data_IF_968085479398
#
_entry.id   IF_968085479398
#
_cell.length_a   1.000
_cell.length_b   1.000
_cell.length_c   1.000
_cell.angle_alpha   90.00
_cell.angle_beta   90.00
_cell.angle_gamma   90.00
#
_symmetry.space_group_name_H-M   'P 1'
#
loop_
_entity.id
_entity.type
_entity.pdbx_description
1 polymer ?
#
# COMPACT_ATOMS: atom_id res chain seq x y z
N UNK A 1 4.21 0.93 -80.12
CA UNK A 1 5.54 1.04 -78.84
C UNK A 1 4.69 1.92 -77.59
N UNK A 2 4.58 1.43 -76.76
CA UNK A 2 3.81 1.95 -75.69
C UNK A 2 4.81 1.96 -74.17
N UNK A 3 5.57 2.81 -73.95
CA UNK A 3 6.81 3.31 -72.83
C UNK A 3 5.44 3.78 -71.63
N UNK A 4 5.86 2.54 -70.87
CA UNK A 4 5.26 2.41 -69.24
C UNK A 4 6.08 3.32 -68.37
N UNK A 5 5.67 4.54 -67.98
CA UNK A 5 6.33 5.35 -66.88
C UNK A 5 5.96 4.49 -65.30
N UNK A 6 6.77 4.44 -64.79
CA UNK A 6 6.69 3.48 -63.37
C UNK A 6 7.20 5.12 -62.63
N UNK A 7 5.78 5.46 -61.48
CA UNK A 7 5.64 6.15 -60.96
C UNK A 7 6.40 5.11 -59.05
N UNK A 8 7.06 6.08 -59.03
CA UNK A 8 8.21 5.82 -57.85
C UNK A 8 7.62 6.38 -56.69
N UNK A 9 6.96 5.83 -55.77
CA UNK A 9 6.51 6.44 -54.47
C UNK A 9 7.12 6.36 -53.59
N UNK A 10 7.75 7.58 -53.12
CA UNK A 10 8.52 7.89 -51.67
C UNK A 10 7.58 8.13 -50.62
N UNK A 11 8.10 6.68 -50.04
CA UNK A 11 7.36 6.96 -48.84
C UNK A 11 7.94 8.10 -47.46
N UNK A 12 7.76 9.45 -47.12
CA UNK A 12 8.31 9.95 -46.18
C UNK A 12 7.90 8.77 -45.28
N UNK A 13 9.13 8.52 -44.57
CA UNK A 13 8.57 8.03 -42.42
C UNK A 13 8.96 9.07 -42.64
N UNK A 14 8.23 10.00 -41.25
CA UNK A 14 8.20 10.62 -40.63
C UNK A 14 8.42 10.32 -38.55
N UNK A 15 9.52 10.51 -38.73
CA UNK A 15 10.36 9.64 -37.56
C UNK A 15 9.77 10.75 -36.84
N UNK A 16 8.62 10.57 -35.94
CA UNK A 16 8.26 11.26 -34.83
C UNK A 16 9.64 11.12 -33.80
N UNK A 17 9.95 11.99 -33.14
CA UNK A 17 11.07 12.34 -32.36
C UNK A 17 10.18 11.97 -31.44
N UNK A 18 9.62 11.64 -30.22
CA UNK A 18 9.15 11.38 -28.85
C UNK A 18 10.43 12.30 -28.21
N UNK A 19 10.33 13.38 -27.66
CA UNK A 19 10.93 14.10 -26.81
C UNK A 19 10.92 13.47 -25.43
N UNK A 20 11.45 12.61 -25.69
CA UNK A 20 11.51 11.72 -24.14
C UNK A 20 12.71 12.54 -23.38
N UNK A 21 12.20 13.56 -22.23
CA UNK A 21 12.80 14.03 -21.05
C UNK A 21 13.70 13.30 -20.41
N UNK A 22 14.94 13.90 -20.09
CA UNK A 22 15.97 12.42 -19.33
C UNK A 22 15.23 12.03 -18.49
N UNK A 23 15.58 11.02 -18.19
CA UNK A 23 15.26 10.42 -16.49
C UNK A 23 15.57 11.21 -14.98
N UNK A 24 16.49 12.16 -15.36
CA UNK A 24 16.88 12.57 -14.64
C UNK A 24 16.81 14.10 -14.48
N UNK A 25 15.71 14.41 -15.20
CA UNK A 25 14.94 15.55 -15.11
C UNK A 25 13.68 15.97 -14.06
N UNK A 26 14.17 16.91 -13.16
CA UNK A 26 13.18 17.61 -12.03
C UNK A 26 12.17 17.69 -12.35
N UNK A 27 11.10 16.84 -12.89
CA UNK A 27 9.69 17.15 -13.13
C UNK A 27 8.98 15.90 -12.55
N UNK A 28 7.60 16.12 -12.92
CA UNK A 28 6.12 15.37 -12.09
C UNK A 28 6.19 14.10 -12.63
N UNK A 29 6.20 13.51 -13.99
CA UNK A 29 6.73 11.99 -14.64
C UNK A 29 7.34 11.28 -13.73
N UNK A 30 8.88 11.64 -13.99
CA UNK A 30 10.08 11.01 -13.42
C UNK A 30 10.14 10.95 -11.38
N UNK A 31 9.31 12.16 -10.99
CA UNK A 31 9.06 11.87 -9.88
C UNK A 31 7.76 10.95 -9.12
N UNK A 32 6.73 11.01 -10.57
CA UNK A 32 5.58 9.65 -10.12
C UNK A 32 6.29 8.46 -10.03
N UNK A 33 6.93 8.07 -11.21
CA UNK A 33 7.72 7.01 -11.23
C UNK A 33 8.41 6.24 -10.29
N UNK A 34 9.58 7.00 -9.95
CA UNK A 34 10.15 7.28 -8.30
C UNK A 34 9.30 7.10 -7.30
N UNK A 35 8.31 7.40 -6.82
CA UNK A 35 7.13 7.35 -6.29
C UNK A 35 6.48 5.99 -6.45
N UNK A 36 6.01 5.47 -7.35
CA UNK A 36 4.99 4.81 -7.60
C UNK A 36 6.58 3.25 -7.65
N UNK A 37 7.47 3.26 -8.00
CA UNK A 37 8.69 1.90 -7.39
C UNK A 37 8.66 2.15 -5.92
N UNK A 38 8.70 2.95 -4.81
CA UNK A 38 8.48 2.92 -3.71
C UNK A 38 6.93 2.01 -3.46
N UNK A 39 5.83 2.56 -4.18
CA UNK A 39 4.48 2.08 -3.39
C UNK A 39 3.95 0.61 -3.77
N UNK A 40 4.80 0.06 -4.87
CA UNK A 40 5.02 -0.96 -5.50
C UNK A 40 5.68 -2.23 -4.44
N UNK A 41 6.72 -1.53 -3.35
CA UNK A 41 7.07 -2.16 -2.51
C UNK A 41 6.11 -2.39 -1.32
N UNK A 42 4.73 -1.62 -1.24
CA UNK A 42 3.93 -1.49 -0.57
C UNK A 42 2.66 -3.05 -0.34
N UNK A 43 2.11 -3.41 0.74
CA UNK A 43 1.01 -4.35 0.59
C UNK A 43 -0.02 -3.56 0.64
N UNK A 44 -0.28 -2.76 0.33
CA UNK A 44 -2.47 -1.97 0.24
C UNK A 44 -2.41 -1.65 1.55
N UNK A 45 -3.49 -1.68 1.78
CA UNK A 45 -4.59 -1.39 3.00
C UNK A 45 -4.39 -2.45 3.92
N UNK A 46 -3.61 -2.49 4.83
CA UNK A 46 -3.72 -3.35 5.87
C UNK A 46 -4.01 -3.30 6.95
N UNK A 47 -4.79 -4.34 8.10
CA UNK A 47 -5.46 -4.39 9.00
C UNK A 47 -4.70 -5.39 9.72
N UNK A 48 -4.29 -4.95 10.93
CA UNK A 48 -3.24 -5.49 11.45
C UNK A 48 -3.76 -6.22 12.95
N UNK A 49 -3.54 -8.01 12.86
CA UNK A 49 -3.78 -8.30 14.15
C UNK A 49 -3.72 -8.25 15.35
N UNK A 50 -4.51 -8.42 16.57
CA UNK A 50 -4.56 -7.75 17.37
C UNK A 50 -3.72 -8.67 18.47
N UNK A 51 -2.96 -9.24 17.93
CA UNK A 51 -2.05 -10.60 18.66
C UNK A 51 -1.20 -11.15 17.34
N UNK A 52 0.21 -11.60 18.20
CA UNK A 52 1.45 -11.87 17.15
C UNK A 52 1.74 -13.44 17.08
N UNK A 53 0.35 -14.27 17.55
CA UNK A 53 -0.10 -15.36 17.07
C UNK A 53 -0.97 -15.93 16.80
N UNK A 54 -1.49 -17.05 16.07
CA UNK A 54 -2.32 -17.62 15.56
C UNK A 54 -2.41 -19.19 15.80
N UNK A 55 -3.59 -19.47 16.31
CA UNK A 55 -4.58 -18.92 16.59
C UNK A 55 -4.51 -17.96 17.99
N UNK A 56 -5.11 -17.07 18.59
CA UNK A 56 -4.85 -16.49 19.65
C UNK A 56 -5.92 -15.94 20.81
N UNK A 57 -6.01 -16.07 21.98
CA UNK A 57 -7.12 -15.86 22.80
C UNK A 57 -7.63 -14.39 23.42
N UNK A 58 -8.72 -13.91 23.74
CA UNK A 58 -8.56 -12.71 24.10
C UNK A 58 -9.63 -12.84 25.19
N UNK A 59 -9.55 -12.29 26.58
CA UNK A 59 -10.86 -12.41 27.10
C UNK A 59 -11.41 -11.32 27.22
N UNK A 60 -12.61 -11.47 27.61
CA UNK A 60 -13.99 -10.96 26.80
C UNK A 60 -14.42 -9.63 27.70
N UNK A 61 -13.44 -9.20 28.96
CA UNK A 61 -13.66 -8.28 29.71
C UNK A 61 -11.64 -7.47 29.87
N UNK A 62 -10.92 -7.89 28.59
CA UNK A 62 -10.01 -7.35 29.06
C UNK A 62 -10.08 -5.48 28.93
N UNK A 63 -10.12 -5.22 30.42
CA UNK A 63 -10.07 -3.78 30.31
C UNK A 63 -8.87 -2.89 30.08
N UNK A 64 -7.49 -4.14 29.93
CA UNK A 64 -6.17 -3.20 29.59
C UNK A 64 -5.98 -2.96 28.36
N UNK A 65 -6.94 -4.25 27.39
CA UNK A 65 -6.38 -4.64 26.14
C UNK A 65 -7.56 -3.43 24.98
N UNK A 66 -7.61 -2.72 25.98
CA UNK A 66 -8.83 -1.67 25.27
C UNK A 66 -8.50 -1.55 23.69
N UNK A 67 -9.89 -2.35 22.89
CA UNK A 67 -9.99 -2.00 21.51
C UNK A 67 -9.34 -3.29 20.97
N UNK A 68 -8.56 -4.19 21.55
CA UNK A 68 -7.76 -5.40 20.56
C UNK A 68 -9.03 -6.63 20.54
N UNK A 69 -10.19 -6.86 21.24
CA UNK A 69 -10.92 -7.47 21.10
C UNK A 69 -12.28 -7.12 20.18
N UNK A 70 -12.41 -5.35 20.17
CA UNK A 70 -13.39 -4.98 19.15
C UNK A 70 -12.52 -4.71 17.53
N UNK A 71 -11.19 -5.00 17.80
CA UNK A 71 -10.58 -5.24 16.10
C UNK A 71 -10.92 -6.60 15.60
N UNK A 72 -10.30 -8.10 16.47
CA UNK A 72 -10.86 -8.96 16.50
C UNK A 72 -12.18 -9.72 16.07
N UNK A 73 -12.99 -8.80 16.72
CA UNK A 73 -14.76 -8.89 16.55
C UNK A 73 -15.00 -8.40 15.19
N UNK A 74 -14.20 -7.31 14.58
CA UNK A 74 -14.65 -6.89 12.87
C UNK A 74 -13.97 -7.59 12.14
N UNK A 75 -12.93 -8.02 12.38
CA UNK A 75 -12.23 -8.83 11.73
C UNK A 75 -12.90 -10.03 11.33
N UNK A 76 -13.42 -10.53 12.33
CA UNK A 76 -14.68 -11.87 12.09
C UNK A 76 -15.71 -11.71 11.91
N UNK A 77 -16.37 -10.41 11.97
CA UNK A 77 -17.40 -9.87 11.06
C UNK A 77 -17.39 -9.76 9.85
N UNK A 78 -16.36 -9.51 9.58
CA UNK A 78 -15.45 -9.54 8.03
C UNK A 78 -15.24 -10.70 7.49
N UNK A 79 -15.48 -12.01 8.18
CA UNK A 79 -15.49 -13.65 7.51
C UNK A 79 -13.87 -13.70 7.63
N UNK A 80 -12.73 -12.61 8.00
CA UNK A 80 -11.32 -12.72 8.13
C UNK A 80 -10.91 -13.71 9.23
N UNK A 81 -11.43 -13.62 10.37
CA UNK A 81 -11.40 -14.68 11.13
C UNK A 81 -12.67 -15.63 11.89
N UNK A 82 -12.25 -16.54 12.17
CA UNK A 82 -13.58 -17.56 13.39
C UNK A 82 -13.48 -17.10 14.53
N UNK A 83 -14.61 -16.70 15.16
CA UNK A 83 -14.48 -17.20 17.02
C UNK A 83 -15.09 -18.00 17.64
N UNK A 84 -14.61 -18.78 18.47
CA UNK A 84 -15.31 -19.67 19.59
C UNK A 84 -15.01 -18.85 21.32
N UNK A 85 -16.49 -19.24 21.60
CA UNK A 85 -16.23 -19.09 23.10
C UNK A 85 -15.35 -20.42 24.04
N UNK A 86 -14.46 -19.73 24.71
CA UNK A 86 -13.40 -20.71 25.50
C UNK A 86 -13.20 -19.76 27.05
N UNK A 87 -12.37 -20.52 28.01
CA UNK A 87 -12.34 -20.61 29.05
C UNK A 87 -10.74 -20.10 29.44
N UNK A 88 -10.48 -19.02 29.92
CA UNK A 88 -8.96 -18.39 30.00
C UNK A 88 -8.42 -18.86 31.73
N UNK A 89 -7.07 -19.09 31.30
CA UNK A 89 -6.63 -18.88 33.00
C UNK A 89 -6.75 -17.31 33.53
N UNK A 90 -7.14 -17.10 34.57
CA UNK A 90 -6.80 -16.08 35.03
C UNK A 90 -5.82 -15.84 35.81
N UNK A 91 -5.13 -14.58 36.12
CA UNK A 91 -3.66 -14.41 36.72
C UNK A 91 -3.87 -14.37 37.99
N UNK A 92 -4.77 -14.44 38.59
CA UNK A 92 -4.48 -14.81 39.90
C UNK A 92 -5.52 -15.92 40.20
N UNK A 93 -5.55 -16.96 39.60
CA UNK A 93 -5.94 -18.18 39.70
C UNK A 93 -7.50 -18.50 39.43
N UNK A 94 -8.16 -19.43 38.45
CA UNK A 94 -9.66 -20.08 38.48
C UNK A 94 -9.53 -19.67 37.10
N UNK A 95 -10.51 -19.39 36.38
CA UNK A 95 -10.81 -19.12 34.83
C UNK A 95 -11.98 -18.17 35.06
N UNK A 96 -11.38 -17.56 33.28
CA UNK A 96 -12.75 -16.15 33.00
C UNK A 96 -12.91 -16.55 31.47
N UNK A 97 -13.75 -16.21 31.06
CA UNK A 97 -14.57 -16.13 29.48
C UNK A 97 -13.35 -15.35 29.02
N UNK A 98 -13.84 -16.47 27.54
CA UNK A 98 -12.67 -15.13 26.75
C UNK A 98 -13.14 -15.97 25.65
N UNK A 99 -12.45 -15.57 24.33
CA UNK A 99 -13.14 -16.00 22.88
C UNK A 99 -11.53 -16.26 22.04
N UNK A 100 -11.34 -17.10 21.47
CA UNK A 100 -10.53 -17.81 20.56
C UNK A 100 -10.97 -17.49 19.29
N UNK A 101 -9.36 -16.64 18.47
CA UNK A 101 -9.78 -16.70 17.30
C UNK A 101 -9.11 -17.11 16.20
N UNK A 102 -9.34 -17.47 14.90
CA UNK A 102 -8.66 -18.29 13.95
C UNK A 102 -8.85 -18.04 12.75
N UNK A 103 -7.74 -18.30 11.90
CA UNK A 103 -8.07 -17.35 10.54
C UNK A 103 -8.86 -18.31 9.73
N UNK A 104 -9.75 -17.78 8.97
CA UNK A 104 -10.40 -18.77 7.91
C UNK A 104 -9.94 -18.62 6.68
N UNK A 105 -10.74 -19.81 5.89
CA UNK A 105 -9.97 -20.11 4.48
C UNK A 105 -10.13 -18.47 3.73
N UNK A 106 -10.65 -17.44 3.77
CA UNK A 106 -11.48 -16.00 3.33
C UNK A 106 -10.12 -15.48 3.93
N UNK A 107 -9.49 -15.60 5.23
CA UNK A 107 -8.51 -14.54 5.90
C UNK A 107 -7.07 -14.91 5.06
N UNK A 108 -6.98 -15.84 5.18
CA UNK A 108 -5.60 -16.73 4.46
C UNK A 108 -5.40 -16.48 2.87
N UNK A 109 -6.38 -15.86 2.22
CA UNK A 109 -5.98 -15.02 0.82
C UNK A 109 -5.32 -13.70 1.21
N UNK A 110 -5.86 -13.01 2.27
CA UNK A 110 -5.50 -11.97 2.94
C UNK A 110 -4.25 -11.46 3.56
N UNK A 111 -3.74 -12.79 4.30
CA UNK A 111 -2.79 -12.95 5.20
C UNK A 111 -1.25 -12.67 4.42
N UNK A 112 -0.38 -11.73 4.35
CA UNK A 112 0.64 -11.44 3.83
C UNK A 112 1.53 -12.03 4.28
N UNK A 113 2.60 -12.63 3.32
CA UNK A 113 3.81 -13.07 3.46
C UNK A 113 4.91 -12.33 4.50
N UNK A 114 4.60 -10.95 4.11
CA UNK A 114 5.53 -10.08 4.60
C UNK A 114 5.25 -9.50 6.04
N UNK A 115 3.54 -9.75 6.26
CA UNK A 115 2.84 -9.28 7.41
C UNK A 115 2.27 -10.12 7.86
N UNK A 116 2.95 -11.38 8.25
CA UNK A 116 2.19 -12.58 8.94
C UNK A 116 1.31 -12.13 10.12
N UNK A 117 1.11 -10.75 10.37
CA UNK A 117 -0.09 -10.90 11.67
C UNK A 117 -0.74 -8.99 10.91
N UNK A 118 -1.28 -9.82 9.74
CA UNK A 118 -1.67 -8.34 9.24
C UNK A 118 -2.74 -9.05 8.02
N UNK A 119 -3.82 -9.01 7.73
CA UNK A 119 -4.63 -9.00 6.60
C UNK A 119 -4.41 -7.75 5.29
N UNK A 120 -4.02 -7.92 4.62
CA UNK A 120 -4.24 -6.64 3.65
C UNK A 120 -4.02 -6.96 2.48
N UNK A 121 -4.57 -6.17 1.48
CA UNK A 121 -5.64 -6.29 0.24
C UNK A 121 -5.17 -4.87 -0.61
N UNK A 122 -5.24 -4.90 -1.98
CA UNK A 122 -4.81 -4.07 -2.80
C UNK A 122 -3.61 -3.52 -2.77
N UNK A 123 -3.29 -2.60 -4.03
CA UNK A 123 -1.55 -2.33 -3.88
C UNK A 123 -2.17 -0.71 -4.37
N UNK A 124 -0.70 0.04 -4.21
CA UNK A 124 -1.17 1.72 -3.98
C UNK A 124 -0.87 2.04 -5.58
N UNK A 125 -1.26 3.30 -5.85
CA UNK A 125 -1.17 3.52 -6.96
C UNK A 125 -1.06 5.41 -6.92
N UNK A 126 -0.09 6.21 -7.59
CA UNK A 126 0.39 7.39 -8.11
C UNK A 126 -1.23 8.26 -8.72
N UNK A 127 -1.37 9.23 -8.32
CA UNK A 127 -2.58 9.96 -8.48
C UNK A 127 -2.32 11.17 -9.27
N UNK A 128 -1.75 11.97 -8.11
CA UNK A 128 -0.60 13.03 -9.16
C UNK A 128 0.35 13.66 -7.75
N UNK A 129 1.27 14.08 -8.67
CA UNK A 129 2.92 15.14 -8.07
C UNK A 129 2.16 16.19 -7.82
N UNK A 130 1.79 17.19 -6.49
CA UNK A 130 1.00 18.41 -6.34
C UNK A 130 2.05 19.61 -6.58
N UNK A 131 3.03 19.05 -6.05
CA UNK A 131 4.30 20.28 -5.90
C UNK A 131 5.55 19.46 -5.58
N UNK A 132 6.86 19.90 -5.32
CA UNK A 132 8.37 19.68 -5.34
C UNK A 132 9.34 20.92 -5.65
N UNK A 133 10.08 20.75 -4.95
CA UNK A 133 11.30 21.71 -4.48
C UNK A 133 12.39 21.50 -5.70
N UNK A 134 13.09 22.58 -6.09
CA UNK A 134 14.16 22.51 -7.00
C UNK A 134 15.00 21.73 -5.79
N UNK A 135 15.67 21.10 -7.03
CA UNK A 135 16.71 20.06 -6.60
C UNK A 135 17.88 20.65 -5.86
N UNK A 136 18.17 20.15 -4.71
CA UNK A 136 19.02 20.63 -3.85
C UNK A 136 20.55 19.90 -3.63
N UNK A 137 21.46 20.34 -2.97
CA UNK A 137 22.57 19.55 -3.03
C UNK A 137 22.60 19.15 -1.14
N UNK A 138 22.27 18.32 -0.75
CA UNK A 138 22.22 17.63 0.16
C UNK A 138 23.52 16.19 0.53
N UNK A 139 24.58 16.20 1.81
CA UNK A 139 25.25 15.48 1.92
C UNK A 139 26.26 15.07 0.13
N UNK A 140 26.41 15.79 -0.28
CA UNK A 140 26.71 15.34 -1.69
C UNK A 140 26.01 14.48 -2.80
N UNK A 141 24.68 14.69 -2.27
CA UNK A 141 23.69 14.27 -3.22
C UNK A 141 22.52 15.36 -3.87
N UNK A 142 22.28 15.07 -4.89
CA UNK A 142 20.96 15.89 -5.30
C UNK A 142 19.79 15.43 -4.29
N UNK A 143 18.62 16.38 -4.24
CA UNK A 143 17.45 15.53 -3.43
C UNK A 143 16.19 16.58 -3.90
N UNK A 144 15.30 16.24 -3.66
CA UNK A 144 14.13 17.17 -4.03
C UNK A 144 13.04 16.46 -3.33
N UNK A 145 12.16 17.46 -2.27
CA UNK A 145 11.10 16.88 -1.17
C UNK A 145 10.00 17.29 -2.22
N UNK A 146 8.82 15.92 -2.06
CA UNK A 146 8.24 16.16 -3.11
C UNK A 146 6.75 15.53 -2.19
N UNK A 147 5.52 16.90 -2.53
CA UNK A 147 4.36 16.12 -2.11
C UNK A 147 3.24 15.24 -3.33
N UNK A 148 2.53 14.51 -2.95
CA UNK A 148 2.00 13.65 -3.85
C UNK A 148 0.47 13.09 -2.81
N UNK A 149 -0.58 13.26 -4.36
CA UNK A 149 -1.55 12.09 -3.77
C UNK A 149 -1.31 10.72 -4.65
N UNK A 150 -1.87 10.09 -3.55
CA UNK A 150 -2.15 8.54 -3.80
C UNK A 150 -3.59 7.96 -3.32
N UNK A 151 -3.75 6.47 -3.82
CA UNK A 151 -4.72 6.07 -3.66
C UNK A 151 -4.86 4.41 -4.12
N UNK A 152 -5.65 3.66 -2.80
CA UNK A 152 -5.54 1.79 -3.07
C UNK A 152 -6.03 1.73 -4.04
N UNK A 153 -6.01 0.47 -4.88
CA UNK A 153 -6.60 -0.25 -5.99
C UNK A 153 -6.87 -1.80 -5.98
N UNK A 154 -7.25 -2.35 -6.45
CA UNK A 154 -7.98 -3.86 -6.60
C UNK A 154 -7.71 -3.99 -5.38
N UNK A 155 -8.49 -3.59 -4.27
CA UNK A 155 -8.71 -3.96 -2.86
C UNK A 155 -10.06 -4.69 -3.03
N UNK A 156 -9.74 -5.46 -2.07
CA UNK A 156 -10.89 -6.44 -1.26
C UNK A 156 -12.46 -6.20 -0.73
N UNK A 157 -13.57 -6.49 -0.77
CA UNK A 157 -14.92 -5.75 -0.08
C UNK A 157 -14.92 -5.77 1.83
N UNK A 158 -13.86 -6.50 2.29
CA UNK A 158 -13.86 -6.55 3.67
C UNK A 158 -13.38 -4.77 4.36
N UNK A 159 -12.76 -4.30 3.53
CA UNK A 159 -12.02 -3.35 3.71
C UNK A 159 -13.43 -1.98 3.94
N UNK A 160 -14.60 -1.97 3.37
CA UNK A 160 -15.56 -1.66 2.84
C UNK A 160 -16.46 -2.21 4.51
N UNK A 161 -16.21 -2.81 5.03
CA UNK A 161 -17.30 -3.15 6.20
C UNK A 161 -16.95 -2.30 7.27
N UNK A 162 -18.44 -2.29 7.45
CA UNK A 162 -18.31 -0.62 8.67
C UNK A 162 -17.51 -1.14 10.44
N UNK A 163 -17.98 -2.38 10.87
CA UNK A 163 -17.10 -2.36 11.43
C UNK A 163 -15.50 -2.43 11.58
N UNK A 164 -15.18 -3.26 10.51
CA UNK A 164 -14.01 -2.96 10.28
C UNK A 164 -12.96 -1.29 9.95
N UNK A 165 -13.86 -0.72 9.34
CA UNK A 165 -13.46 0.89 9.62
C UNK A 165 -13.80 1.78 10.91
N UNK A 166 -14.43 0.97 11.74
CA UNK A 166 -14.95 1.38 12.82
C UNK A 166 -13.66 1.13 14.32
N UNK A 167 -13.40 0.41 13.78
CA UNK A 167 -12.04 -0.76 14.46
C UNK A 167 -10.66 -0.18 13.77
N UNK A 168 -10.47 0.08 12.80
CA UNK A 168 -9.24 0.44 12.02
C UNK A 168 -9.47 1.46 11.31
N UNK A 169 -9.00 2.62 12.26
CA UNK A 169 -8.88 4.18 11.55
C UNK A 169 -7.77 4.31 9.92
N UNK A 170 -7.02 3.76 9.63
CA UNK A 170 -6.30 3.42 8.93
C UNK A 170 -7.09 3.12 7.88
N UNK A 171 -7.69 1.86 7.84
CA UNK A 171 -8.77 1.45 7.05
C UNK A 171 -9.43 2.30 6.10
N UNK A 172 -9.86 2.86 6.85
CA UNK A 172 -11.12 3.67 6.77
C UNK A 172 -10.65 4.92 6.02
N UNK A 173 -9.40 5.73 6.84
CA UNK A 173 -8.88 6.97 5.76
C UNK A 173 -8.40 6.38 4.23
N UNK A 174 -7.68 5.23 4.12
CA UNK A 174 -7.29 4.86 3.14
C UNK A 174 -8.04 4.39 2.03
N UNK A 175 -9.18 3.73 2.51
CA UNK A 175 -10.55 3.62 1.61
C UNK A 175 -11.38 4.66 1.07
N UNK A 176 -11.35 5.62 1.76
CA UNK A 176 -11.54 7.11 0.68
C UNK A 176 -11.10 7.36 -0.61
N UNK A 177 -9.62 6.57 -0.81
CA UNK A 177 -8.97 6.74 -1.71
C UNK A 177 -8.32 8.70 -2.49
N UNK A 178 -8.13 9.40 -1.51
CA UNK A 178 -7.03 10.13 -1.59
C UNK A 178 -6.57 10.48 -0.44
N UNK A 179 -4.83 9.81 -0.50
CA UNK A 179 -4.15 9.62 0.58
C UNK A 179 -2.96 10.50 0.18
N UNK A 180 -2.33 11.61 0.80
CA UNK A 180 -1.62 12.64 0.74
C UNK A 180 -0.03 12.27 1.07
N UNK A 181 0.97 12.20 0.60
CA UNK A 181 2.02 11.44 0.70
C UNK A 181 3.52 12.73 0.34
N UNK A 182 4.10 12.37 1.27
CA UNK A 182 5.33 13.37 1.37
C UNK A 182 6.68 12.14 0.99
N UNK A 183 7.55 12.80 0.03
CA UNK A 183 8.66 12.10 0.01
C UNK A 183 9.84 12.89 -0.42
N UNK A 184 11.31 12.57 0.26
CA UNK A 184 12.71 12.64 -0.26
C UNK A 184 12.78 11.87 -1.61
N UNK A 185 13.17 12.35 -2.41
CA UNK A 185 13.80 12.07 -3.94
C UNK A 185 15.09 12.16 -3.92
N UNK A 186 16.02 11.44 -4.64
CA UNK A 186 17.56 11.42 -4.14
C UNK A 186 17.61 11.30 -6.39
N UNK A 187 18.71 12.44 -6.54
CA UNK A 187 18.96 11.66 -7.83
C UNK A 187 20.16 10.48 -7.97
N UNK A 188 20.05 9.20 -8.73
CA UNK A 188 20.75 8.62 -9.04
C UNK A 188 21.58 8.78 -10.43
N UNK A 189 22.76 7.65 -10.71
CA UNK A 189 22.88 7.71 -12.52
C UNK A 189 21.93 7.47 -13.15
N UNK A 190 20.86 6.59 -12.35
CA UNK A 190 19.32 5.84 -13.39
C UNK A 190 18.15 6.78 -13.40
N UNK A 191 18.08 7.88 -12.36
CA UNK A 191 17.24 8.72 -12.86
C UNK A 191 16.93 8.92 -11.14
N UNK A 192 15.85 9.41 -10.86
CA UNK A 192 15.18 9.36 -9.31
C UNK A 192 14.60 8.22 -8.79
N UNK A 193 15.05 8.41 -7.42
CA UNK A 193 15.24 6.83 -6.75
C UNK A 193 13.78 7.81 -5.36
N UNK A 194 12.92 6.72 -4.87
CA UNK A 194 12.42 7.52 -3.34
C UNK A 194 13.81 7.06 -2.42
N UNK A 195 13.59 7.85 -1.52
CA UNK A 195 14.71 7.58 -0.20
C UNK A 195 14.76 6.15 0.79
N UNK A 196 13.55 6.10 0.56
CA UNK A 196 13.36 4.75 1.53
C UNK A 196 13.85 3.27 0.34
N UNK A 197 14.22 3.53 -0.95
CA UNK A 197 14.92 2.52 -1.56
C UNK A 197 16.23 2.62 -2.06
N UNK A 198 16.54 3.81 -1.47
CA UNK A 198 18.38 4.38 -1.58
C UNK A 198 19.13 3.64 -0.35
N UNK A 199 19.71 2.56 -1.20
CA UNK A 199 20.85 1.81 -0.16
C UNK A 199 21.91 2.62 -0.27
N UNK A 200 22.53 3.12 0.77
CA UNK A 200 23.94 3.34 0.96
C UNK A 200 25.12 2.31 0.76
#
# INVERSE_FOLDING_TARGET
MQTAFKLVAVSSIALALAACGSAKDANKSNFSEAIQAYLDTQNGICANLPARELPFRLENQDMLGQGRKARADALADAGLLSKHDTELKALFGGTVPGTEYEVTELGRRYLGERHKFAFCTGSYTVVDVDNFTEPSDMMGMKVSQVNFHYKAKDTADWIKNDKVQAAYTNVAEEAKGDIRGHAGLVLTNDGWLHERLFKR
#
